data_IF_065557492786
#
_entry.id   IF_065557492786
#
_cell.length_a   1.000
_cell.length_b   1.000
_cell.length_c   1.000
_cell.angle_alpha   90.00
_cell.angle_beta   90.00
_cell.angle_gamma   90.00
#
_symmetry.space_group_name_H-M   'P 1'
#
loop_
_entity.id
_entity.type
_entity.pdbx_description
1 polymer ?
#
# COMPACT_ATOMS: atom_id res chain seq x y z
N UNK A 1 17.04 30.57 38.04
CA UNK A 1 16.25 30.94 36.84
C UNK A 1 15.33 29.87 36.47
N UNK A 2 14.80 29.36 37.00
CA UNK A 2 13.66 27.77 36.30
C UNK A 2 13.28 28.32 35.03
N UNK A 3 13.78 27.56 33.90
CA UNK A 3 13.35 27.12 32.59
C UNK A 3 12.40 26.49 32.87
N UNK A 4 10.86 27.07 32.63
CA UNK A 4 9.77 26.00 32.57
C UNK A 4 9.78 25.59 31.31
N UNK A 5 9.96 23.90 31.62
CA UNK A 5 10.45 23.20 30.55
C UNK A 5 8.86 22.85 30.13
N UNK A 6 8.43 22.66 28.80
CA UNK A 6 7.54 22.40 27.76
C UNK A 6 7.15 20.87 27.80
N UNK A 7 6.09 20.53 28.80
CA UNK A 7 4.98 18.88 29.04
C UNK A 7 5.41 18.67 28.14
N UNK A 8 6.08 17.08 28.70
CA UNK A 8 6.78 16.25 27.48
C UNK A 8 5.37 15.75 26.32
N UNK A 9 4.10 15.85 26.91
CA UNK A 9 2.75 15.77 26.43
C UNK A 9 2.80 16.85 25.38
N UNK A 10 2.90 18.06 25.59
CA UNK A 10 3.27 19.26 24.03
C UNK A 10 3.59 18.78 23.37
N UNK A 11 5.37 18.57 23.77
CA UNK A 11 5.93 18.29 22.65
C UNK A 11 5.69 16.80 21.58
N UNK A 12 5.16 16.02 22.37
CA UNK A 12 4.80 14.81 21.61
C UNK A 12 3.42 15.22 20.57
N UNK A 13 2.57 15.90 20.95
CA UNK A 13 1.16 16.77 20.23
C UNK A 13 2.07 17.70 19.09
N UNK A 14 3.25 18.27 19.00
CA UNK A 14 3.35 19.13 18.19
C UNK A 14 4.51 17.97 17.24
N UNK A 15 5.06 17.46 17.61
CA UNK A 15 5.51 16.30 16.95
C UNK A 15 4.83 15.45 15.91
N UNK A 16 3.80 15.44 16.61
CA UNK A 16 2.53 13.74 16.27
C UNK A 16 2.01 15.19 14.64
N UNK A 17 1.58 16.32 15.12
CA UNK A 17 1.04 17.38 14.20
C UNK A 17 1.67 17.58 13.24
N UNK A 18 3.24 17.69 13.57
CA UNK A 18 4.32 17.81 12.66
C UNK A 18 4.65 16.84 11.10
N UNK A 19 4.20 15.63 12.10
CA UNK A 19 4.42 14.08 11.45
C UNK A 19 2.95 14.18 9.79
N UNK A 20 1.98 14.16 11.01
CA UNK A 20 0.58 14.21 9.85
C UNK A 20 0.70 15.34 9.09
N UNK A 21 1.28 16.17 8.85
CA UNK A 21 1.23 17.33 7.80
C UNK A 21 2.82 18.17 7.26
N UNK A 22 3.92 18.01 7.36
CA UNK A 22 5.08 18.18 7.09
C UNK A 22 6.02 17.08 6.80
N UNK A 23 7.37 17.31 5.95
CA UNK A 23 8.35 16.20 5.41
C UNK A 23 8.92 16.15 6.32
N UNK A 24 9.78 14.66 6.29
CA UNK A 24 10.70 14.39 7.46
C UNK A 24 11.98 15.32 7.41
N UNK A 25 12.18 16.03 7.23
CA UNK A 25 13.42 17.00 7.38
C UNK A 25 12.52 17.81 8.91
N UNK A 26 11.34 18.35 8.70
CA UNK A 26 10.83 19.34 9.68
C UNK A 26 11.20 18.04 11.23
N UNK A 27 11.03 17.03 10.73
CA UNK A 27 10.96 16.02 12.07
C UNK A 27 12.67 15.92 12.29
N UNK A 28 13.55 15.63 11.39
CA UNK A 28 14.90 16.00 11.39
C UNK A 28 15.53 16.77 12.04
N UNK A 29 15.14 17.73 11.63
CA UNK A 29 15.11 18.91 12.77
C UNK A 29 14.97 19.23 14.39
N UNK A 30 14.03 18.05 14.51
CA UNK A 30 13.02 18.60 16.00
C UNK A 30 14.66 17.61 16.50
N UNK A 31 15.04 16.43 16.19
CA UNK A 31 16.15 15.44 16.77
C UNK A 31 17.46 16.52 17.58
N UNK A 32 17.81 17.86 16.66
CA UNK A 32 18.96 18.45 16.81
C UNK A 32 18.28 19.32 17.69
N UNK A 33 17.31 19.94 18.27
CA UNK A 33 16.79 20.74 19.37
C UNK A 33 17.44 20.49 20.63
N UNK A 34 16.90 19.03 21.05
CA UNK A 34 17.57 18.80 22.62
C UNK A 34 17.25 17.24 22.93
N UNK A 35 17.93 16.61 24.06
CA UNK A 35 17.39 15.14 24.13
C UNK A 35 16.07 15.04 24.57
N UNK A 36 14.92 15.65 24.43
CA UNK A 36 13.37 15.23 24.83
C UNK A 36 12.77 14.99 23.16
N UNK A 37 13.53 16.13 22.54
CA UNK A 37 12.74 16.26 21.26
C UNK A 37 13.18 15.30 20.60
N UNK A 38 14.91 14.61 20.46
CA UNK A 38 15.25 14.19 20.33
C UNK A 38 14.58 12.76 20.37
N UNK A 39 14.07 12.31 21.60
CA UNK A 39 13.56 11.13 22.20
C UNK A 39 12.08 10.86 21.27
N UNK A 40 11.38 12.17 21.14
CA UNK A 40 10.38 12.39 21.14
C UNK A 40 10.14 11.77 19.39
N UNK A 41 11.11 12.94 18.88
CA UNK A 41 10.96 12.74 17.59
C UNK A 41 11.17 11.44 16.54
N UNK A 42 12.26 10.64 17.16
CA UNK A 42 13.27 9.58 16.77
C UNK A 42 12.24 8.58 16.15
N UNK A 43 11.12 7.79 16.96
CA UNK A 43 9.95 6.95 16.43
C UNK A 43 9.33 7.37 15.03
N UNK A 44 9.07 8.75 15.15
CA UNK A 44 8.21 9.30 14.03
C UNK A 44 8.93 9.53 12.89
N UNK A 45 10.47 10.01 12.84
CA UNK A 45 11.37 9.65 11.64
C UNK A 45 11.31 8.26 10.59
N UNK A 46 11.66 7.15 11.90
CA UNK A 46 11.36 6.14 10.86
C UNK A 46 10.36 5.38 11.03
N UNK A 47 9.57 5.72 11.69
CA UNK A 47 8.22 5.33 11.33
C UNK A 47 7.97 4.71 9.79
N UNK A 48 8.21 5.56 9.18
CA UNK A 48 8.30 5.57 6.76
C UNK A 48 9.88 5.49 6.79
N UNK A 49 9.92 4.24 6.47
CA UNK A 49 11.47 4.11 5.69
C UNK A 49 11.27 4.25 4.34
N UNK A 50 11.99 5.38 3.57
CA UNK A 50 11.84 4.71 2.02
C UNK A 50 13.29 4.55 1.29
N UNK A 51 13.11 3.41 0.41
CA UNK A 51 14.20 2.96 -0.14
C UNK A 51 14.31 3.21 -1.60
N UNK A 52 15.62 3.66 -2.02
CA UNK A 52 15.03 4.01 -3.51
C UNK A 52 16.49 3.60 -4.45
N UNK A 53 17.07 2.70 -4.21
CA UNK A 53 18.32 2.11 -4.36
C UNK A 53 19.13 1.20 -3.67
N UNK A 54 19.74 0.43 -4.39
CA UNK A 54 20.59 -0.69 -3.86
C UNK A 54 21.69 0.09 -2.06
N UNK A 55 22.33 1.38 -2.50
CA UNK A 55 22.89 1.63 -1.24
C UNK A 55 21.71 1.85 -0.16
N UNK A 56 20.69 2.12 -0.41
CA UNK A 56 20.13 2.68 0.59
C UNK A 56 19.43 1.41 1.26
N UNK A 57 19.40 0.26 0.43
CA UNK A 57 18.64 -0.98 1.49
C UNK A 57 20.24 -1.27 2.12
N UNK A 58 21.38 -0.80 1.72
CA UNK A 58 22.72 -1.48 2.46
C UNK A 58 22.81 -0.69 3.44
N UNK A 59 22.65 1.09 3.34
CA UNK A 59 22.66 1.51 4.59
C UNK A 59 21.44 1.22 5.22
N UNK A 60 20.32 1.28 5.05
CA UNK A 60 19.14 0.57 5.88
C UNK A 60 19.99 -0.46 7.31
N UNK A 61 20.34 -1.48 6.34
CA UNK A 61 20.62 -2.81 6.99
C UNK A 61 21.98 -2.50 8.07
N UNK A 62 22.12 -2.14 7.15
CA UNK A 62 23.71 -1.52 8.30
C UNK A 62 23.19 -0.98 9.57
N UNK A 63 22.56 0.39 9.53
CA UNK A 63 21.85 0.87 10.46
C UNK A 63 21.15 -0.08 11.07
N UNK A 64 19.57 -0.67 11.16
CA UNK A 64 19.01 -1.86 12.01
C UNK A 64 19.83 -2.69 12.65
N UNK A 65 21.11 -3.23 12.04
CA UNK A 65 22.29 -3.74 12.45
C UNK A 65 22.99 -3.48 13.48
N UNK A 66 23.45 -2.35 13.33
CA UNK A 66 24.18 -1.27 14.26
C UNK A 66 23.63 -0.70 15.68
N UNK A 67 21.96 -0.65 15.12
CA UNK A 67 21.12 -0.06 16.29
C UNK A 67 19.94 -0.73 16.61
N UNK A 68 19.78 -1.58 17.40
CA UNK A 68 18.78 -2.71 17.57
C UNK A 68 17.30 -1.76 18.09
N UNK A 69 17.35 -0.52 18.56
CA UNK A 69 16.46 0.22 18.83
C UNK A 69 15.75 0.99 17.33
N UNK A 70 16.42 1.44 15.94
CA UNK A 70 15.99 1.20 14.93
C UNK A 70 14.79 0.68 13.94
N UNK A 71 14.95 -0.78 14.50
CA UNK A 71 14.20 -1.74 13.69
C UNK A 71 12.86 -2.19 14.40
N UNK A 72 12.26 -1.65 15.60
CA UNK A 72 11.19 -1.55 16.17
C UNK A 72 10.41 -0.34 15.85
N UNK A 73 10.79 1.17 15.44
CA UNK A 73 10.27 2.27 15.13
C UNK A 73 9.97 1.85 13.55
N UNK A 74 10.35 0.88 13.16
CA UNK A 74 9.75 1.40 11.27
C UNK A 74 8.61 0.32 11.15
N UNK A 75 7.63 0.94 11.13
CA UNK A 75 5.87 0.06 10.55
C UNK A 75 5.65 0.46 8.93
N UNK A 76 6.46 1.25 8.16
CA UNK A 76 5.83 1.36 6.89
C UNK A 76 7.18 1.26 5.83
N UNK A 77 7.01 0.20 5.02
CA UNK A 77 8.77 0.42 4.43
C UNK A 77 7.88 0.65 2.77
N UNK A 78 8.80 1.42 2.02
CA UNK A 78 8.60 2.22 1.04
C UNK A 78 9.14 1.77 -0.02
N UNK A 79 9.43 1.03 -1.32
CA UNK A 79 10.33 0.49 -2.03
C UNK A 79 10.27 1.40 -2.98
N UNK A 80 10.67 1.94 -3.76
CA UNK A 80 10.98 3.16 -4.61
C UNK A 80 11.85 3.62 -5.40
N UNK A 81 12.33 2.83 -6.83
CA UNK A 81 13.34 3.10 -7.38
C UNK A 81 13.41 4.41 -7.90
N UNK A 82 14.67 4.86 -7.98
CA UNK A 82 14.85 6.10 -8.72
C UNK A 82 14.30 5.96 -10.04
N UNK A 83 13.62 7.40 -9.81
CA UNK A 83 12.60 7.28 -11.32
C UNK A 83 13.64 7.55 -12.40
N UNK A 84 14.48 8.31 -12.76
CA UNK A 84 15.48 8.29 -14.03
C UNK A 84 15.95 7.09 -14.19
N UNK A 85 15.52 5.91 -13.67
CA UNK A 85 15.38 4.63 -14.22
C UNK A 85 14.28 3.83 -14.35
N UNK A 86 12.97 4.91 -14.81
CA UNK A 86 12.27 4.10 -14.50
C UNK A 86 11.30 2.69 -15.59
N UNK A 87 12.42 3.00 -16.58
CA UNK A 87 12.17 1.67 -17.64
C UNK A 87 12.89 0.41 -17.44
N UNK A 88 14.28 0.41 -16.42
CA UNK A 88 14.88 -0.28 -16.05
C UNK A 88 14.60 -1.36 -15.23
N UNK A 89 14.24 -2.64 -15.16
CA UNK A 89 14.04 -3.67 -13.85
C UNK A 89 15.31 -3.07 -12.73
N UNK A 90 14.59 -3.03 -11.73
CA UNK A 90 15.54 -2.99 -10.71
C UNK A 90 15.83 -4.30 -9.59
N UNK A 91 16.94 -4.82 -10.19
CA UNK A 91 17.10 -6.12 -9.72
C UNK A 91 17.97 -6.21 -7.92
N UNK A 92 17.60 -5.11 -7.51
CA UNK A 92 17.77 -4.79 -6.08
C UNK A 92 16.87 -4.50 -5.24
N UNK A 93 15.49 -4.64 -5.89
CA UNK A 93 14.49 -4.15 -5.19
C UNK A 93 13.74 -5.99 -4.80
N UNK A 94 14.49 -7.35 -5.74
CA UNK A 94 13.96 -8.29 -5.12
C UNK A 94 14.70 -8.60 -3.58
N UNK A 95 16.02 -8.01 -3.36
CA UNK A 95 17.27 -8.18 -2.50
C UNK A 95 16.23 -8.00 -1.00
N UNK A 96 15.79 -6.71 -0.78
CA UNK A 96 15.03 -6.72 0.34
C UNK A 96 14.42 -7.53 1.50
N UNK A 97 13.63 -8.19 0.49
CA UNK A 97 13.16 -9.49 1.30
C UNK A 97 14.12 -10.48 2.18
N UNK A 98 15.21 -10.14 1.27
CA UNK A 98 16.15 -11.45 2.00
C UNK A 98 16.97 -10.52 3.45
N UNK A 99 17.07 -9.71 2.86
CA UNK A 99 18.02 -8.76 4.13
C UNK A 99 17.00 -8.09 5.40
N UNK A 100 16.13 -7.62 5.14
CA UNK A 100 15.19 -6.97 6.41
C UNK A 100 14.25 -7.90 6.92
N UNK A 101 13.70 -9.04 6.40
CA UNK A 101 12.75 -9.11 7.80
C UNK A 101 13.05 -9.61 9.00
N UNK A 102 13.64 -10.25 9.33
CA UNK A 102 14.40 -10.46 10.87
C UNK A 102 14.60 -9.22 11.59
N UNK A 103 14.90 -8.21 10.89
CA UNK A 103 14.93 -6.69 12.22
C UNK A 103 14.38 -6.40 11.90
N UNK A 104 12.95 -5.94 10.98
CA UNK A 104 11.86 -4.90 10.72
C UNK A 104 10.31 -5.78 11.64
N UNK A 105 10.65 -6.63 12.79
CA UNK A 105 9.75 -7.04 14.08
C UNK A 105 8.44 -6.09 13.83
N UNK A 106 8.66 -5.25 13.83
CA UNK A 106 7.34 -4.58 14.03
C UNK A 106 6.48 -3.84 12.58
N UNK A 107 7.04 -4.24 11.28
CA UNK A 107 6.79 -3.55 9.85
C UNK A 107 5.42 -4.32 9.89
N UNK A 108 4.23 -3.07 9.49
CA UNK A 108 3.34 -3.37 9.15
C UNK A 108 2.52 -3.01 7.63
N UNK A 109 3.47 -2.23 7.20
CA UNK A 109 3.28 -2.02 5.66
C UNK A 109 4.20 -2.07 4.67
N UNK A 110 4.32 -2.42 3.93
CA UNK A 110 5.26 -2.87 2.39
C UNK A 110 4.46 -1.54 1.36
N UNK A 111 5.03 -0.86 0.77
CA UNK A 111 4.55 -0.08 -0.53
C UNK A 111 5.72 -0.45 -1.13
N UNK A 112 5.36 -0.75 -2.20
CA UNK A 112 6.07 -1.24 -3.98
C UNK A 112 5.55 0.30 -4.73
N UNK A 113 6.23 0.96 -4.91
CA UNK A 113 5.72 2.01 -6.00
C UNK A 113 6.92 2.02 -7.04
N UNK A 114 6.51 2.31 -8.37
CA UNK A 114 7.15 2.57 -9.61
C UNK A 114 7.93 1.37 -9.37
N UNK A 115 7.80 0.75 -9.49
CA UNK A 115 7.96 -0.95 -9.78
C UNK A 115 7.63 -1.54 -10.97
N UNK A 116 8.53 -1.29 -11.92
CA UNK A 116 8.71 -1.96 -13.71
C UNK A 116 9.60 -3.26 -13.21
N UNK A 117 8.92 -4.40 -13.58
CA UNK A 117 9.13 -5.74 -13.93
C UNK A 117 8.51 -6.68 -15.18
N UNK A 118 9.53 -6.61 -16.24
CA UNK A 118 9.61 -7.43 -17.00
C UNK A 118 9.36 -8.77 -17.41
N UNK A 119 9.75 -9.19 -16.22
CA UNK A 119 9.87 -10.55 -15.83
C UNK A 119 10.86 -11.52 -15.30
N UNK A 120 12.19 -10.06 -15.03
CA UNK A 120 13.66 -10.51 -14.54
C UNK A 120 14.20 -9.93 -13.45
N UNK A 121 12.97 -9.14 -12.51
CA UNK A 121 13.46 -8.09 -11.51
C UNK A 121 13.18 -9.10 -10.28
N UNK A 122 12.24 -9.90 -10.06
CA UNK A 122 11.93 -11.17 -9.21
C UNK A 122 12.21 -11.99 -9.45
N UNK A 123 13.31 -12.33 -8.61
CA UNK A 123 14.43 -13.26 -8.16
C UNK A 123 13.36 -14.72 -7.94
N UNK A 124 13.72 -15.54 -8.41
CA UNK A 124 13.04 -16.67 -8.19
C UNK A 124 13.28 -17.52 -6.69
N UNK A 125 11.96 -17.58 -5.77
CA UNK A 125 12.25 -17.62 -4.53
C UNK A 125 11.66 -15.86 -3.81
N UNK A 126 11.78 -15.21 -4.85
CA UNK A 126 11.76 -14.37 -3.77
C UNK A 126 9.64 -14.29 -2.91
N UNK A 127 8.90 -14.60 -3.55
CA UNK A 127 7.51 -14.97 -2.61
C UNK A 127 7.94 -15.99 -1.03
N UNK A 128 9.49 -16.75 -1.03
CA UNK A 128 9.35 -17.26 -0.08
C UNK A 128 9.61 -16.22 0.62
N UNK A 129 10.96 -15.78 0.55
CA UNK A 129 11.36 -14.45 1.07
C UNK A 129 10.58 -13.83 1.69
N UNK A 130 9.95 -13.68 0.63
CA UNK A 130 8.58 -12.02 1.26
C UNK A 130 7.86 -12.73 2.46
N UNK A 131 7.45 -13.99 2.63
CA UNK A 131 6.74 -14.65 3.62
C UNK A 131 7.37 -14.79 5.04
N UNK A 132 8.69 -13.95 5.25
CA UNK A 132 9.37 -14.07 5.69
C UNK A 132 8.91 -12.64 6.63
N UNK A 133 7.96 -11.99 6.52
CA UNK A 133 7.47 -10.91 7.04
C UNK A 133 6.13 -10.53 7.44
N UNK A 134 6.39 -11.45 8.47
CA UNK A 134 5.17 -12.63 9.09
C UNK A 134 4.28 -10.89 9.83
N UNK A 135 5.06 -9.82 10.56
CA UNK A 135 3.51 -8.91 10.72
C UNK A 135 3.23 -7.95 10.04
N UNK A 136 3.19 -7.61 8.27
CA UNK A 136 2.98 -6.93 7.56
C UNK A 136 1.44 -7.25 7.72
N UNK A 137 0.72 -6.55 7.21
CA UNK A 137 -1.19 -6.66 7.33
C UNK A 137 -1.20 -5.64 6.18
N UNK A 138 -0.29 -4.92 5.52
CA UNK A 138 -0.80 -3.80 5.08
C UNK A 138 0.12 -4.13 3.55
N UNK A 139 -0.77 -4.33 1.98
CA UNK A 139 0.22 -4.45 0.69
C UNK A 139 -0.30 -3.36 -0.06
N UNK A 140 1.04 -2.58 -0.77
CA UNK A 140 0.63 -1.49 -1.53
C UNK A 140 0.85 -1.49 -2.60
N UNK A 141 0.34 -1.63 -3.91
CA UNK A 141 1.15 -1.71 -5.47
C UNK A 141 0.83 -0.04 -5.73
N UNK A 142 1.46 0.43 -6.16
CA UNK A 142 1.34 1.93 -6.83
C UNK A 142 2.07 2.65 -8.06
N UNK A 143 1.77 2.72 -9.47
CA UNK A 143 2.07 3.15 -10.66
C UNK A 143 3.01 2.40 -10.79
N UNK A 144 2.87 0.79 -10.56
CA UNK A 144 3.41 -0.62 -11.22
C UNK A 144 3.59 -0.72 -12.42
N UNK A 145 4.84 -1.71 -13.17
CA UNK A 145 4.30 -2.23 -14.45
C UNK A 145 4.68 -3.68 -14.03
N UNK A 146 3.91 -4.20 -14.07
CA UNK A 146 4.20 -5.59 -13.21
C UNK A 146 3.08 -6.88 -13.68
N UNK A 147 3.44 -8.17 -13.66
CA UNK A 147 2.50 -9.18 -13.41
C UNK A 147 1.81 -9.68 -12.71
N UNK A 148 0.03 -9.18 -13.02
CA UNK A 148 -0.92 -9.47 -11.87
C UNK A 148 -0.74 -10.95 -11.54
N UNK A 149 0.03 -11.95 -11.92
CA UNK A 149 -0.02 -13.30 -11.28
C UNK A 149 1.50 -13.47 -10.48
N UNK A 150 1.92 -12.74 -10.17
CA UNK A 150 2.60 -12.36 -9.16
C UNK A 150 2.57 -11.61 -8.30
N UNK A 151 1.34 -10.70 -8.19
CA UNK A 151 1.11 -10.10 -7.20
C UNK A 151 -0.26 -10.67 -6.39
N UNK A 152 -0.25 -11.68 -6.57
CA UNK A 152 -1.40 -12.35 -6.08
C UNK A 152 -0.76 -13.67 -4.90
N UNK A 153 0.34 -14.15 -5.63
CA UNK A 153 1.43 -14.87 -4.52
C UNK A 153 2.44 -14.30 -3.65
N UNK A 154 2.60 -12.91 -4.10
CA UNK A 154 3.35 -11.90 -2.59
C UNK A 154 2.51 -11.48 -1.90
N UNK A 155 1.15 -11.38 -2.06
CA UNK A 155 0.39 -11.03 -1.44
C UNK A 155 0.30 -11.87 -0.11
N UNK A 156 -0.57 -13.26 -0.85
CA UNK A 156 -0.55 -14.94 -0.50
C UNK A 156 0.52 -14.75 0.60
N UNK A 157 2.20 -14.84 0.12
CA UNK A 157 3.04 -15.00 0.62
C UNK A 157 2.85 -14.06 2.83
N UNK A 158 1.99 -13.30 2.71
CA UNK A 158 2.10 -12.50 3.85
C UNK A 158 1.20 -13.43 4.80
N UNK A 159 1.23 -14.16 5.96
CA UNK A 159 0.11 -14.74 6.37
C UNK A 159 -0.67 -13.93 7.18
N UNK A 160 -0.39 -12.36 7.68
CA UNK A 160 -1.35 -11.62 8.13
C UNK A 160 -1.72 -10.29 7.48
N UNK A 161 -1.49 -10.65 5.80
CA UNK A 161 -2.10 -9.79 5.39
C UNK A 161 -3.46 -9.31 5.16
N UNK A 162 -4.20 -8.01 5.87
CA UNK A 162 -5.24 -8.01 5.89
C UNK A 162 -6.40 -7.17 4.68
N UNK A 163 -4.90 -6.00 4.46
CA UNK A 163 -4.89 -4.50 3.05
C UNK A 163 -4.44 -5.17 2.43
N UNK A 164 -4.94 -4.93 1.07
CA UNK A 164 -4.11 -5.16 -0.11
C UNK A 164 -4.75 -3.69 -1.06
N UNK A 165 -3.50 -2.80 -1.72
CA UNK A 165 -4.53 -1.92 -2.49
C UNK A 165 -3.30 -2.06 -3.87
N UNK A 166 -4.10 -1.80 -5.24
CA UNK A 166 -3.68 -2.10 -6.29
C UNK A 166 -4.42 -0.74 -6.76
N UNK A 167 -3.15 0.34 -6.61
CA UNK A 167 -3.22 1.54 -7.47
C UNK A 167 -2.78 1.37 -8.80
N UNK A 168 -2.39 2.44 -9.45
CA UNK A 168 -2.09 2.30 -11.26
C UNK A 168 -1.48 1.10 -11.23
N UNK A 169 -1.81 0.23 -11.90
CA UNK A 169 -0.75 -0.63 -12.19
C UNK A 169 -0.86 -1.04 -13.93
N UNK A 170 0.00 -1.01 -14.52
CA UNK A 170 -0.08 -1.44 -15.90
C UNK A 170 0.30 -2.73 -16.02
N UNK A 171 -0.27 -3.98 -16.48
CA UNK A 171 -0.10 -5.14 -16.39
C UNK A 171 0.70 -5.35 -17.45
N UNK A 172 1.81 -6.58 -17.40
CA UNK A 172 2.14 -6.66 -18.38
C UNK A 172 1.98 -8.07 -19.06
N UNK A 173 1.91 -8.43 -20.27
CA UNK A 173 1.42 -9.61 -20.38
C UNK A 173 2.76 -10.45 -20.66
N UNK A 174 3.29 -10.89 -19.86
CA UNK A 174 4.14 -12.11 -19.92
C UNK A 174 3.52 -13.37 -19.03
N UNK A 175 3.85 -14.28 -19.32
CA UNK A 175 3.26 -15.56 -19.25
C UNK A 175 4.30 -15.99 -18.41
N UNK A 176 4.52 -16.03 -16.95
CA UNK A 176 6.01 -16.92 -16.45
C UNK A 176 5.72 -18.40 -16.57
N UNK A 177 6.65 -18.69 -16.85
CA UNK A 177 6.52 -20.28 -16.90
C UNK A 177 6.18 -21.34 -16.15
N UNK A 178 6.55 -20.39 -15.23
CA UNK A 178 6.50 -21.45 -13.66
C UNK A 178 5.74 -20.35 -13.01
N UNK A 179 4.23 -20.34 -12.17
CA UNK A 179 3.68 -19.23 -11.45
C UNK A 179 4.37 -19.92 -10.11
N UNK A 180 4.51 -18.91 -9.70
CA UNK A 180 5.13 -18.96 -7.74
C UNK A 180 3.85 -20.08 -7.25
N UNK A 181 4.24 -21.24 -6.23
CA UNK A 181 3.02 -21.92 -5.96
C UNK A 181 2.47 -20.14 -4.82
N UNK A 182 0.93 -20.57 -4.26
CA UNK A 182 0.55 -19.78 -3.37
C UNK A 182 0.62 -20.52 -1.76
N UNK A 183 1.59 -19.82 -0.86
CA UNK A 183 1.90 -19.92 0.20
C UNK A 183 0.75 -20.16 1.24
N UNK A 184 -0.32 -19.19 1.25
CA UNK A 184 -1.41 -19.09 1.77
C UNK A 184 -2.73 -18.45 1.11
N UNK A 185 -3.60 -19.19 1.54
CA UNK A 185 -5.28 -18.10 1.18
C UNK A 185 -5.05 -16.88 1.47
N UNK A 186 -5.94 -16.07 0.77
CA UNK A 186 -5.63 -14.81 0.72
C UNK A 186 -7.20 -14.41 1.35
N UNK A 187 -6.80 -13.73 2.70
CA UNK A 187 -7.84 -13.61 3.76
C UNK A 187 -7.73 -11.90 4.12
N UNK A 188 -8.61 -11.54 2.86
CA UNK A 188 -8.67 -10.05 3.38
C UNK A 188 -9.58 -9.35 3.65
N UNK A 189 -9.10 -8.78 4.48
CA UNK A 189 -10.82 -7.65 5.33
C UNK A 189 -11.09 -6.81 4.39
N UNK A 190 -9.92 -6.02 3.67
CA UNK A 190 -10.38 -4.90 2.95
C UNK A 190 -9.17 -5.17 1.62
N UNK A 191 -10.09 -4.38 0.38
CA UNK A 191 -9.30 -4.23 -0.75
C UNK A 191 -9.50 -3.11 -1.25
N UNK A 192 -8.54 -2.39 -2.08
CA UNK A 192 -8.59 -1.06 -2.80
C UNK A 192 -7.57 -1.48 -4.50
N UNK A 193 -8.65 -0.81 -5.44
CA UNK A 193 -8.36 -0.74 -6.73
C UNK A 193 -8.18 0.58 -7.76
N UNK A 194 -7.43 1.52 -8.24
CA UNK A 194 -7.60 2.08 -9.05
C UNK A 194 -8.27 1.94 -10.12
N UNK A 195 -8.94 2.90 -10.69
CA UNK A 195 -10.57 2.32 -11.44
C UNK A 195 -9.23 2.96 -12.80
N UNK A 196 -8.37 2.45 -13.37
CA UNK A 196 -8.02 2.82 -15.20
C UNK A 196 -8.61 1.89 -15.81
N UNK A 197 -7.71 1.98 -17.09
CA UNK A 197 -8.40 1.14 -18.29
C UNK A 197 -8.09 -0.27 -17.60
N UNK A 198 -7.12 -0.58 -17.03
CA UNK A 198 -6.73 -2.55 -16.56
C UNK A 198 -8.40 -2.89 -15.37
N UNK A 199 -8.76 -1.69 -15.07
CA UNK A 199 -9.62 -2.03 -13.84
C UNK A 199 -10.47 -3.19 -13.54
N UNK A 200 -11.53 -3.75 -14.96
CA UNK A 200 -12.09 -4.72 -14.79
C UNK A 200 -11.42 -6.31 -15.04
N UNK A 201 -10.38 -6.35 -15.81
CA UNK A 201 -9.68 -7.80 -15.71
C UNK A 201 -8.92 -7.50 -13.89
N UNK A 202 -8.37 -6.77 -13.56
CA UNK A 202 -7.70 -6.99 -11.87
C UNK A 202 -8.40 -7.34 -11.03
N UNK A 203 -9.69 -6.63 -11.07
CA UNK A 203 -10.65 -6.99 -10.49
C UNK A 203 -11.16 -8.04 -10.56
N UNK A 204 -11.62 -8.74 -11.43
CA UNK A 204 -12.35 -10.23 -11.18
C UNK A 204 -11.13 -10.91 -10.86
N UNK A 205 -9.98 -11.11 -11.30
CA UNK A 205 -9.18 -11.58 -10.70
C UNK A 205 -9.02 -11.94 -9.09
N UNK A 206 -8.81 -10.69 -8.61
CA UNK A 206 -8.61 -10.43 -7.16
C UNK A 206 -10.19 -10.83 -6.61
N UNK A 207 -10.86 -10.61 -7.05
CA UNK A 207 -12.50 -11.12 -6.26
C UNK A 207 -12.59 -12.74 -6.19
N UNK A 208 -11.85 -13.05 -7.15
CA UNK A 208 -12.02 -14.84 -7.36
C UNK A 208 -11.04 -15.03 -6.26
N UNK A 209 -9.38 -14.85 -5.95
CA UNK A 209 -8.68 -15.01 -5.46
C UNK A 209 -8.88 -14.74 -3.69
N UNK A 210 -9.68 -13.91 -3.68
CA UNK A 210 -10.04 -13.54 -1.71
C UNK A 210 -11.23 -14.29 -1.33
N UNK A 211 -10.59 -14.84 -0.52
CA UNK A 211 -11.92 -15.89 0.65
C UNK A 211 -12.13 -14.54 1.33
N UNK A 212 -13.96 -14.67 1.66
CA UNK A 212 -14.68 -14.11 2.41
C UNK A 212 -13.98 -14.61 3.87
N UNK A 213 -13.92 -13.56 4.87
CA UNK A 213 -14.93 -11.89 4.86
C UNK A 213 -14.44 -10.60 4.23
N UNK A 214 -14.32 -10.45 2.97
CA UNK A 214 -14.18 -9.35 2.64
C UNK A 214 -15.21 -7.96 3.58
N UNK A 215 -14.35 -7.27 3.60
CA UNK A 215 -15.51 -6.11 4.93
C UNK A 215 -15.51 -4.76 3.59
N UNK A 216 -14.60 -4.76 3.15
CA UNK A 216 -14.24 -3.09 2.83
C UNK A 216 -13.68 -3.14 1.71
N UNK A 217 -14.24 -2.36 0.35
CA UNK A 217 -14.00 -2.44 -1.11
C UNK A 217 -13.30 -0.54 -1.25
N UNK A 218 -12.45 -0.58 -1.58
CA UNK A 218 -11.94 0.74 -2.27
C UNK A 218 -11.52 1.08 -3.89
N UNK A 219 -12.32 2.13 -4.13
CA UNK A 219 -11.95 2.20 -5.72
C UNK A 219 -11.58 3.81 -6.40
N UNK A 220 -10.46 3.56 -6.49
CA UNK A 220 -9.57 4.99 -6.95
C UNK A 220 -10.26 5.58 -7.95
N UNK A 221 -10.90 6.10 -8.61
CA UNK A 221 -10.83 7.16 -9.71
C UNK A 221 -10.34 8.34 -9.56
N UNK A 222 -9.39 8.36 -10.68
CA UNK A 222 -8.06 9.30 -10.43
C UNK A 222 -8.70 10.03 -11.88
N UNK A 223 -7.99 11.62 -11.63
CA UNK A 223 -7.92 12.26 -12.80
C UNK A 223 -9.59 12.81 -13.65
N UNK A 224 -10.62 12.41 -12.77
CA UNK A 224 -12.03 12.58 -13.46
C UNK A 224 -12.23 13.56 -14.36
N UNK A 225 -12.21 13.72 -15.72
CA UNK A 225 -12.50 15.28 -16.38
C UNK A 225 -13.29 15.83 -16.57
N UNK A 226 -14.45 14.98 -16.96
CA UNK A 226 -15.77 14.80 -16.94
C UNK A 226 -16.85 14.06 -16.54
N UNK A 227 -18.01 13.69 -16.32
CA UNK A 227 -19.02 13.24 -15.62
C UNK A 227 -19.11 11.50 -16.68
N UNK A 228 -18.78 11.97 -17.91
CA UNK A 228 -18.56 10.50 -19.09
C UNK A 228 -17.34 9.97 -18.93
N UNK A 229 -16.34 11.02 -18.48
CA UNK A 229 -14.90 9.93 -18.19
C UNK A 229 -14.95 9.41 -17.17
N UNK A 230 -15.88 8.94 -16.51
CA UNK A 230 -16.29 7.96 -14.94
C UNK A 230 -16.28 6.50 -15.55
N UNK A 231 -15.34 5.89 -15.13
CA UNK A 231 -15.40 4.37 -15.88
C UNK A 231 -16.63 3.73 -15.14
N UNK A 232 -17.00 2.43 -15.63
CA UNK A 232 -18.49 1.98 -15.66
C UNK A 232 -18.05 0.73 -14.41
N UNK A 233 -18.87 1.06 -13.64
CA UNK A 233 -18.56 0.22 -12.49
C UNK A 233 -19.52 -1.20 -12.39
N UNK A 234 -20.23 -1.24 -13.58
CA UNK A 234 -21.10 -2.80 -13.55
C UNK A 234 -20.24 -3.76 -13.72
N UNK A 235 -19.25 -3.67 -13.99
CA UNK A 235 -18.06 -5.00 -14.11
C UNK A 235 -17.88 -5.73 -12.85
N UNK A 236 -17.90 -4.86 -11.16
CA UNK A 236 -17.94 -4.84 -10.35
C UNK A 236 -18.69 -5.97 -9.69
N UNK A 237 -20.19 -5.20 -10.12
CA UNK A 237 -21.77 -6.22 -9.59
C UNK A 237 -21.74 -7.31 -9.92
N UNK A 238 -21.06 -7.85 -11.27
CA UNK A 238 -20.77 -8.61 -12.10
C UNK A 238 -20.06 -9.95 -11.56
N UNK A 239 -18.96 -9.61 -10.69
CA UNK A 239 -18.09 -10.31 -9.96
C UNK A 239 -18.39 -10.46 -8.51
N UNK A 240 -18.82 -9.32 -8.03
CA UNK A 240 -19.11 -9.42 -6.35
C UNK A 240 -20.39 -11.25 -6.16
N UNK A 241 -20.15 -11.83 -5.72
CA UNK A 241 -21.00 -12.83 -5.80
C UNK A 241 -21.66 -12.41 -4.22
N UNK A 242 -22.91 -13.44 -4.00
CA UNK A 242 -23.65 -13.31 -2.68
C UNK A 242 -22.72 -13.78 -1.33
N UNK A 243 -21.75 -14.28 -1.39
CA UNK A 243 -21.40 -14.40 -0.44
C UNK A 243 -20.15 -13.19 0.17
N UNK A 244 -19.86 -12.59 -0.75
CA UNK A 244 -18.77 -11.63 -0.32
C UNK A 244 -19.74 -10.07 -0.48
N UNK A 245 -21.13 -10.50 -0.93
CA UNK A 245 -21.68 -9.37 -1.24
C UNK A 245 -22.43 -9.68 1.10
N UNK A 246 -22.54 -10.49 1.24
CA UNK A 246 -22.76 -11.21 2.64
C UNK A 246 -22.02 -10.23 3.79
N UNK A 247 -20.39 -9.79 2.98
CA UNK A 247 -19.88 -10.05 4.27
C UNK A 247 -19.40 -8.24 4.24
N UNK A 248 -19.41 -7.37 2.80
CA UNK A 248 -19.37 -6.19 2.63
C UNK A 248 -20.18 -5.67 3.51
N UNK A 249 -19.27 -4.70 4.26
CA UNK A 249 -20.10 -3.76 4.97
C UNK A 249 -19.52 -1.92 4.70
N UNK A 250 -18.93 -1.89 3.80
CA UNK A 250 -18.79 -0.44 3.21
C UNK A 250 -17.57 -0.79 1.98
N UNK A 251 -18.45 -0.03 0.77
CA UNK A 251 -17.63 0.47 -0.33
C UNK A 251 -17.19 2.05 -0.57
N UNK A 252 -16.18 2.27 -0.60
CA UNK A 252 -15.51 3.19 -0.69
C UNK A 252 -15.14 3.98 -2.10
N UNK A 253 -15.61 4.90 -3.15
CA UNK A 253 -15.21 5.87 -3.92
C UNK A 253 -14.39 6.64 -4.23
N UNK A 254 -13.49 6.33 -3.74
CA UNK A 254 -12.39 7.79 -3.67
C UNK A 254 -12.10 8.07 -5.26
N UNK A 255 -12.10 10.03 -5.29
CA UNK A 255 -12.16 10.25 -6.76
C UNK A 255 -11.35 11.37 -6.84
N UNK A 256 -10.61 11.76 -7.98
CA UNK A 256 -10.16 12.95 -7.56
C UNK A 256 -10.53 14.09 -9.26
N UNK A 257 -10.84 15.23 -9.12
CA UNK A 257 -11.21 15.96 -10.58
C UNK A 257 -12.17 17.21 -10.38
N UNK A 258 -12.75 17.43 -11.36
CA UNK A 258 -14.15 19.06 -11.09
C UNK A 258 -14.88 18.30 -11.17
N UNK A 259 -15.33 17.47 -11.00
CA UNK A 259 -16.55 16.44 -11.39
C UNK A 259 -17.75 16.53 -10.45
N UNK A 260 -18.83 17.16 -9.95
CA UNK A 260 -19.57 17.39 -8.71
C UNK A 260 -19.57 15.65 -7.84
N UNK A 261 -19.70 15.86 -6.67
CA UNK A 261 -20.30 14.19 -5.78
C UNK A 261 -21.08 13.56 -6.42
N UNK A 262 -22.50 14.46 -6.43
CA UNK A 262 -23.50 14.51 -6.63
C UNK A 262 -23.72 13.52 -7.77
N UNK A 263 -22.77 13.72 -9.06
CA UNK A 263 -22.86 12.92 -10.55
C UNK A 263 -22.19 11.87 -10.51
N UNK A 264 -21.57 11.86 -9.54
CA UNK A 264 -20.66 10.32 -9.08
C UNK A 264 -21.23 9.68 -8.60
N UNK A 265 -22.44 9.93 -7.65
CA UNK A 265 -23.11 9.19 -6.82
C UNK A 265 -24.54 8.65 -7.53
N UNK A 266 -24.84 9.81 -8.35
CA UNK A 266 -25.86 9.05 -9.42
C UNK A 266 -25.43 7.96 -10.21
N UNK A 267 -24.17 8.12 -10.72
CA UNK A 267 -23.34 6.96 -11.59
C UNK A 267 -23.51 5.66 -10.90
N UNK A 268 -22.71 5.86 -9.40
CA UNK A 268 -22.79 4.33 -8.88
C UNK A 268 -24.09 3.85 -8.70
N UNK A 269 -25.03 4.55 -8.31
CA UNK A 269 -26.62 4.21 -8.13
C UNK A 269 -27.19 3.72 -9.03
N UNK A 270 -26.79 3.65 -10.54
CA UNK A 270 -27.27 3.17 -11.43
C UNK A 270 -26.43 1.87 -11.69
N UNK A 271 -24.80 2.03 -11.62
CA UNK A 271 -23.88 0.87 -12.17
C UNK A 271 -23.82 0.33 -11.12
N UNK A 272 -24.03 -0.23 -9.46
CA UNK A 272 -24.22 -0.98 -8.72
C UNK A 272 -25.88 -0.50 -7.52
N UNK A 273 -26.12 -1.05 -8.38
CA UNK A 273 -28.21 -0.79 -7.72
C UNK A 273 -27.99 -1.51 -5.65
N UNK A 274 -27.60 -2.63 -6.01
CA UNK A 274 -28.30 -3.31 -4.88
C UNK A 274 -26.75 -3.08 -3.83
N UNK A 275 -26.36 -2.70 -3.81
CA UNK A 275 -24.53 -2.70 -3.44
C UNK A 275 -25.64 -0.58 -2.07
N UNK A 276 -25.88 0.26 -3.20
CA UNK A 276 -26.59 1.16 -2.94
C UNK A 276 -27.76 1.14 -2.34
N UNK A 277 -28.76 -0.21 -2.28
CA UNK A 277 -29.65 -0.19 -1.34
C UNK A 277 -29.35 -0.95 0.18
N UNK A 278 -28.05 -1.41 0.12
CA UNK A 278 -27.29 -2.38 2.19
C UNK A 278 -27.33 -0.27 2.60
N UNK A 279 -26.90 0.55 1.76
CA UNK A 279 -26.62 1.67 2.21
C UNK A 279 -25.40 1.65 2.62
N UNK A 280 -24.41 0.88 2.53
CA UNK A 280 -22.92 0.58 2.39
C UNK A 280 -22.01 1.61 1.57
N UNK A 281 -22.47 2.24 0.73
CA UNK A 281 -22.00 3.16 -0.63
C UNK A 281 -21.38 4.05 0.25
N UNK A 282 -20.31 5.29 -0.12
CA UNK A 282 -19.75 5.76 0.82
C UNK A 282 -18.61 6.49 -1.04
N UNK A 283 -18.89 7.74 -0.75
CA UNK A 283 -17.45 8.77 -1.68
C UNK A 283 -16.77 10.10 -1.22
N UNK A 284 -15.86 9.72 -1.49
CA UNK A 284 -14.96 11.00 -0.76
C UNK A 284 -14.41 11.49 -2.18
N UNK A 285 -13.87 12.79 -2.15
CA UNK A 285 -13.33 13.48 -2.85
C UNK A 285 -11.83 13.94 -2.57
N UNK A 286 -10.68 13.46 -2.64
CA UNK A 286 -9.40 13.40 -2.40
C UNK A 286 -8.75 14.08 -3.31
#
# INVERSE_FOLDING_TARGET
>A
MSTDSLPIELVIKVVKSAYGGVDGQTLASCVLVCKTWRAVSRPYIFECVKISSNERLIALEDLVEHDDAVGPYIRTLIVRPSVELATVPSPWVSKFAKRLPAKLTRLQAIKLICIFDLGDAFEHGLVNEFSKFTPVDRLIFDQCALNLTLVYPLAAALPRLRHLHLGIIMPIPYVLPNLPEQLHPLRLTSAGLDVGDIYPYGLRELVSEVQAPLRSITLGVLNVADADTLPSLAPLAAVINNDLMSTLQEERLLYTGPVPERVVLQKLQRDLPDIHARGVLSVERV
#
